data_IF_483683999026
#
_entry.id   IF_483683999026
#
_cell.length_a   1.000
_cell.length_b   1.000
_cell.length_c   1.000
_cell.angle_alpha   90.00
_cell.angle_beta   90.00
_cell.angle_gamma   90.00
#
_symmetry.space_group_name_H-M   'P 1'
#
loop_
_entity.id
_entity.type
_entity.pdbx_description
1 polymer ?
#
# COMPACT_ATOMS: atom_id res chain seq x y z
N UNK A 1 -13.68 -15.54 1.90
CA UNK A 1 -12.42 -15.66 2.74
C UNK A 1 -12.59 -14.95 3.70
N UNK A 2 -12.16 -15.17 5.36
CA UNK A 2 -12.60 -15.12 6.34
C UNK A 2 -11.44 -14.75 7.15
N UNK A 3 -11.30 -13.60 8.02
CA UNK A 3 -10.00 -13.11 8.18
C UNK A 3 -10.19 -12.75 9.82
N UNK A 4 -9.68 -13.40 10.88
CA UNK A 4 -9.56 -13.07 12.03
C UNK A 4 -8.27 -12.45 12.73
N UNK A 5 -8.24 -10.94 12.52
CA UNK A 5 -7.44 -9.92 12.45
C UNK A 5 -6.33 -10.64 11.91
N UNK A 6 -5.14 -10.04 12.29
CA UNK A 6 -4.18 -10.63 11.26
C UNK A 6 -3.34 -11.79 11.79
N UNK A 7 -3.73 -12.96 12.94
CA UNK A 7 -3.22 -14.15 12.66
C UNK A 7 -4.13 -15.46 12.01
N UNK A 8 -4.67 -14.93 11.49
CA UNK A 8 -5.27 -16.04 11.09
C UNK A 8 -6.48 -16.14 9.85
N UNK A 9 -6.40 -16.52 8.60
CA UNK A 9 -7.19 -16.16 7.60
C UNK A 9 -7.86 -17.92 7.00
N UNK A 10 -8.93 -17.94 6.67
CA UNK A 10 -9.50 -19.15 5.90
C UNK A 10 -9.78 -18.77 4.23
N UNK A 11 -8.92 -19.29 3.12
CA UNK A 11 -9.45 -18.78 1.78
C UNK A 11 -9.66 -20.63 1.20
N UNK A 12 -10.69 -20.77 0.61
CA UNK A 12 -11.16 -22.30 -0.08
C UNK A 12 -11.39 -23.20 0.77
N UNK A 13 -11.43 -23.43 2.33
CA UNK A 13 -11.16 -24.27 3.36
C UNK A 13 -9.73 -24.37 3.43
N UNK A 14 -8.63 -23.31 3.27
CA UNK A 14 -7.65 -23.45 3.31
C UNK A 14 -7.08 -22.66 4.69
N UNK A 15 -6.66 -23.47 5.66
CA UNK A 15 -6.14 -22.40 6.67
C UNK A 15 -4.80 -21.69 6.99
N UNK A 16 -4.70 -20.46 6.87
CA UNK A 16 -3.45 -20.03 6.75
C UNK A 16 -3.78 -18.96 8.21
N UNK A 17 -2.36 -19.80 8.89
CA UNK A 17 -1.76 -18.95 10.51
C UNK A 17 -0.94 -17.92 10.46
N UNK A 18 -0.95 -16.75 11.10
CA UNK A 18 0.50 -15.48 10.95
C UNK A 18 1.08 -16.00 11.99
N UNK A 19 2.75 -16.06 12.75
CA UNK A 19 2.49 -15.67 13.73
C UNK A 19 3.38 -14.76 13.93
N UNK A 20 3.94 -13.92 15.15
CA UNK A 20 4.59 -12.46 14.83
C UNK A 20 5.44 -12.38 16.14
N UNK A 21 6.22 -11.61 16.63
CA UNK A 21 7.02 -11.29 16.96
C UNK A 21 6.68 -9.83 17.50
N UNK A 22 5.88 -9.19 18.17
CA UNK A 22 5.29 -7.99 18.28
C UNK A 22 4.70 -7.76 17.12
N UNK A 23 5.45 -6.34 16.72
CA UNK A 23 4.75 -6.23 15.42
C UNK A 23 4.95 -6.66 13.97
N UNK A 24 5.99 -7.51 14.01
CA UNK A 24 7.04 -8.54 12.83
C UNK A 24 6.17 -9.66 12.70
N UNK A 25 5.89 -9.67 11.22
CA UNK A 25 4.97 -11.45 11.04
C UNK A 25 7.06 -12.10 10.63
N UNK A 26 7.01 -13.35 11.34
CA UNK A 26 8.02 -14.04 11.26
C UNK A 26 7.65 -15.48 10.80
N UNK A 27 6.13 -15.99 10.80
CA UNK A 27 6.14 -17.54 10.00
C UNK A 27 4.84 -17.38 9.46
N UNK A 28 4.95 -18.25 8.96
CA UNK A 28 3.21 -18.40 8.00
C UNK A 28 3.20 -19.78 8.03
N UNK A 29 1.92 -20.45 8.50
CA UNK A 29 1.43 -21.65 8.36
C UNK A 29 0.23 -22.09 7.94
N UNK A 30 0.66 -22.71 6.30
CA UNK A 30 -0.55 -22.81 5.24
C UNK A 30 -0.57 -24.25 5.27
N UNK A 31 -2.11 -24.70 5.47
CA UNK A 31 -2.40 -26.13 5.41
C UNK A 31 -1.33 -27.46 6.32
N UNK A 32 -1.40 -26.79 7.35
CA UNK A 32 -0.24 -27.71 8.38
C UNK A 32 1.59 -27.17 7.99
N UNK A 33 1.28 -26.59 6.63
CA UNK A 33 3.05 -26.45 6.72
C UNK A 33 3.66 -25.14 7.09
N UNK A 34 4.51 -25.32 7.99
CA UNK A 34 5.27 -24.22 8.37
C UNK A 34 6.46 -23.58 7.54
N UNK A 35 6.22 -22.38 7.19
CA UNK A 35 7.54 -21.34 6.81
C UNK A 35 7.48 -20.41 7.36
N UNK A 36 9.11 -19.99 7.20
CA UNK A 36 9.63 -18.65 7.91
C UNK A 36 9.78 -17.33 7.02
N UNK A 37 9.37 -16.49 7.16
CA UNK A 37 9.37 -15.31 7.10
C UNK A 37 10.58 -14.28 7.04
N UNK A 38 11.48 -13.97 6.76
CA UNK A 38 12.55 -13.12 6.82
C UNK A 38 12.25 -11.27 6.16
N UNK A 39 12.58 -10.33 6.45
CA UNK A 39 12.26 -10.02 6.20
C UNK A 39 13.44 -8.25 6.41
N UNK A 40 12.98 -6.98 5.87
CA UNK A 40 14.19 -6.01 6.13
C UNK A 40 13.41 -4.96 7.06
N UNK A 41 14.52 -3.90 7.03
CA UNK A 41 13.62 -3.18 8.34
C UNK A 41 12.88 -2.32 8.61
N UNK A 42 11.95 -2.69 7.16
CA UNK A 42 11.05 -2.00 7.35
C UNK A 42 9.47 -3.03 7.61
N UNK A 43 10.09 -4.19 7.47
CA UNK A 43 8.75 -5.17 7.75
C UNK A 43 8.66 -5.73 6.75
N UNK A 44 9.31 -5.78 5.22
CA UNK A 44 8.78 -6.37 4.18
C UNK A 44 9.13 -8.12 4.69
N UNK A 45 8.31 -8.66 3.79
CA UNK A 45 8.54 -10.20 3.61
C UNK A 45 9.76 -10.23 2.58
N UNK A 46 11.08 -10.47 2.76
CA UNK A 46 12.02 -10.52 1.53
C UNK A 46 12.40 -11.77 1.46
N UNK A 47 12.85 -12.79 2.23
CA UNK A 47 13.16 -13.91 1.83
C UNK A 47 11.82 -15.32 2.49
N UNK A 48 11.96 -16.64 1.99
CA UNK A 48 10.87 -17.39 2.82
C UNK A 48 11.94 -18.82 2.66
N UNK A 49 12.11 -19.52 4.36
CA UNK A 49 12.78 -20.58 4.37
C UNK A 49 11.81 -21.86 4.58
N UNK A 50 12.15 -22.72 4.58
CA UNK A 50 11.73 -24.09 4.61
C UNK A 50 11.88 -24.47 6.15
N UNK A 51 11.31 -25.38 6.97
CA UNK A 51 11.43 -26.04 8.23
C UNK A 51 12.81 -26.65 8.69
N UNK A 52 13.91 -26.57 7.15
CA UNK A 52 15.24 -27.08 7.52
C UNK A 52 16.42 -25.55 7.56
N UNK A 53 15.52 -24.78 7.27
CA UNK A 53 16.13 -23.36 7.07
C UNK A 53 16.83 -23.18 5.54
N UNK A 54 16.39 -23.79 4.75
CA UNK A 54 16.48 -23.16 3.19
C UNK A 54 16.24 -22.92 2.48
N UNK A 55 16.56 -21.48 1.75
CA UNK A 55 15.74 -21.00 1.04
C UNK A 55 14.98 -21.56 -0.14
N UNK A 56 13.22 -20.88 0.23
CA UNK A 56 12.71 -21.05 -0.78
C UNK A 56 12.37 -20.03 -1.78
N UNK A 57 11.67 -19.17 -1.20
CA UNK A 57 11.64 -18.02 -2.60
C UNK A 57 12.27 -16.97 -1.31
N UNK A 58 12.81 -15.60 -2.66
CA UNK A 58 13.45 -14.44 -2.40
C UNK A 58 12.55 -13.35 -2.99
N UNK A 59 12.10 -12.11 -2.49
CA UNK A 59 11.44 -11.26 -3.48
C UNK A 59 12.40 -9.61 -2.84
N UNK A 60 13.08 -9.10 -4.01
CA UNK A 60 13.21 -7.73 -3.55
C UNK A 60 12.29 -6.23 -4.31
N UNK A 61 12.52 -5.69 -3.57
CA UNK A 61 11.59 -4.46 -3.41
C UNK A 61 12.48 -3.15 -3.90
N UNK A 62 12.07 -1.95 -5.04
CA UNK A 62 12.18 -0.83 -4.98
C UNK A 62 11.49 0.09 -3.65
N UNK A 63 12.18 1.02 -3.80
CA UNK A 63 11.70 2.15 -2.66
C UNK A 63 10.58 2.52 -2.22
N UNK A 64 9.64 2.09 -3.52
CA UNK A 64 8.05 2.15 -3.23
C UNK A 64 7.15 1.09 -3.04
N UNK A 65 7.67 -0.08 -3.47
CA UNK A 65 7.11 -1.08 -3.14
C UNK A 65 7.28 -2.11 -3.88
N UNK A 66 7.35 -1.61 -5.07
CA UNK A 66 7.59 -2.53 -6.84
C UNK A 66 8.34 -3.49 -6.90
N UNK A 67 8.03 -4.63 -6.86
CA UNK A 67 9.03 -5.56 -7.09
C UNK A 67 10.23 -5.80 -7.80
N UNK A 68 11.53 -5.73 -7.73
CA UNK A 68 12.31 -5.87 -8.07
C UNK A 68 13.30 -6.51 -8.98
N UNK A 69 13.11 -7.95 -8.10
CA UNK A 69 13.65 -8.91 -8.09
C UNK A 69 12.38 -10.21 -7.26
N UNK A 70 12.25 -11.21 -8.05
CA UNK A 70 11.79 -11.97 -7.11
C UNK A 70 12.11 -13.56 -7.61
N UNK A 71 12.27 -14.55 -6.97
CA UNK A 71 13.33 -15.99 -7.00
C UNK A 71 11.78 -16.81 -6.30
N UNK A 72 11.49 -18.10 -6.95
CA UNK A 72 10.26 -19.05 -6.31
C UNK A 72 8.93 -17.77 -6.09
N UNK A 73 8.13 -18.34 -5.46
CA UNK A 73 6.85 -17.78 -4.73
C UNK A 73 7.05 -17.32 -3.44
N UNK A 74 6.92 -16.18 -2.65
CA UNK A 74 6.68 -16.39 -1.39
C UNK A 74 5.52 -16.44 -0.60
N UNK A 75 5.48 -17.32 0.89
CA UNK A 75 4.45 -18.25 1.18
C UNK A 75 3.34 -17.27 1.47
N UNK A 76 3.63 -15.59 1.63
CA UNK A 76 2.67 -14.78 2.04
C UNK A 76 2.01 -13.75 0.81
N UNK A 77 1.08 -13.33 1.16
CA UNK A 77 0.67 -11.89 -0.09
C UNK A 77 0.60 -10.45 1.12
N UNK A 78 1.40 -10.85 2.55
CA UNK A 78 1.56 -9.66 2.90
C UNK A 78 3.58 -9.64 2.55
N UNK A 79 3.69 -8.57 1.95
CA UNK A 79 4.53 -7.92 1.29
C UNK A 79 5.62 -6.98 1.71
N UNK A 80 5.76 -6.30 0.69
CA UNK A 80 6.37 -4.20 0.93
C UNK A 80 5.75 -3.87 2.37
N UNK A 81 6.39 -3.57 3.25
CA UNK A 81 5.86 -2.66 4.32
C UNK A 81 5.10 -3.73 5.59
N UNK A 82 4.84 -4.96 5.38
CA UNK A 82 4.16 -6.12 5.84
C UNK A 82 2.77 -5.80 5.34
N UNK A 83 2.35 -4.72 4.31
CA UNK A 83 0.50 -4.50 3.64
C UNK A 83 0.52 -6.27 2.65
N UNK A 84 -0.71 -6.44 3.26
CA UNK A 84 -1.34 -7.16 1.53
C UNK A 84 -1.41 -6.65 0.45
N UNK A 85 -0.55 -7.32 -0.58
CA UNK A 85 -0.66 -7.32 -2.08
C UNK A 85 -1.94 -8.25 -2.37
N UNK A 86 -2.28 -7.29 -3.07
CA UNK A 86 -3.51 -7.98 -4.12
C UNK A 86 -2.75 -8.30 -5.51
N UNK A 87 -2.39 -9.29 -5.82
CA UNK A 87 -2.18 -9.86 -7.52
C UNK A 87 -3.30 -9.78 -8.19
N UNK A 88 -4.30 -9.90 -7.92
CA UNK A 88 -5.34 -10.17 -9.03
C UNK A 88 -5.86 -7.77 -9.20
N UNK A 89 -5.52 -7.35 -8.66
CA UNK A 89 -5.53 -5.83 -9.11
C UNK A 89 -4.09 -5.33 -9.64
N UNK A 90 -3.48 -6.19 -9.89
CA UNK A 90 -2.01 -5.76 -10.57
C UNK A 90 -0.46 -4.80 -9.96
N UNK A 91 -1.01 -5.79 -8.16
CA UNK A 91 -0.08 -5.44 -6.98
C UNK A 91 -0.38 -4.38 -6.40
N UNK A 92 -1.58 -3.92 -6.14
CA UNK A 92 -1.65 -2.99 -5.61
C UNK A 92 -1.81 -3.70 -3.73
N UNK A 93 -1.40 -2.42 -2.82
CA UNK A 93 -1.02 -2.59 -1.64
C UNK A 93 -2.18 -2.14 -0.86
N UNK A 94 -2.94 -2.59 0.31
CA UNK A 94 -3.73 -2.43 0.88
C UNK A 94 -3.29 -2.07 2.64
N UNK A 95 -3.45 -0.67 3.06
CA UNK A 95 -2.73 -0.16 4.18
C UNK A 95 -4.04 0.34 4.75
N UNK A 96 -5.13 -1.01 4.96
CA UNK A 96 -6.47 -0.88 6.24
C UNK A 96 -7.46 -0.04 5.37
N UNK A 97 -7.39 1.06 4.96
CA UNK A 97 -7.98 2.41 4.60
C UNK A 97 -7.94 2.52 3.51
N UNK A 98 -6.55 2.48 2.77
CA UNK A 98 -6.50 2.65 1.57
C UNK A 98 -5.47 1.89 0.31
N UNK A 99 -6.21 1.86 -0.73
CA UNK A 99 -4.98 1.50 -1.38
C UNK A 99 -3.98 2.20 -2.04
N UNK A 100 -2.68 1.56 -1.92
CA UNK A 100 -1.75 1.97 -2.79
C UNK A 100 -1.08 1.40 -3.94
N UNK A 101 -0.71 2.16 -5.22
CA UNK A 101 -0.30 1.57 -6.38
C UNK A 101 1.20 1.72 -6.11
N UNK A 102 1.92 0.41 -6.46
CA UNK A 102 3.57 0.74 -6.36
C UNK A 102 3.91 1.13 -7.43
N UNK A 103 3.32 1.41 -8.69
CA UNK A 103 4.00 1.21 -10.05
C UNK A 103 3.61 3.11 -10.30
N UNK A 104 2.75 3.63 -9.52
CA UNK A 104 2.62 5.00 -9.38
C UNK A 104 3.93 5.80 -9.11
N UNK A 105 4.88 5.15 -8.15
CA UNK A 105 5.86 6.07 -7.95
C UNK A 105 6.15 7.10 -7.61
N UNK A 106 4.35 7.80 -6.43
CA UNK A 106 4.94 9.54 -6.73
C UNK A 106 5.94 10.07 -5.94
N UNK A 107 6.89 10.16 -7.40
CA UNK A 107 8.19 11.36 -7.03
C UNK A 107 7.23 12.66 -6.81
N UNK A 108 6.84 13.11 -5.62
CA UNK A 108 6.79 14.83 -5.26
C UNK A 108 6.71 14.28 -3.46
N UNK A 109 7.66 14.60 -2.97
CA UNK A 109 7.59 14.95 -1.36
C UNK A 109 7.48 13.93 -0.55
N UNK A 110 8.60 13.28 -0.09
CA UNK A 110 8.85 12.15 1.32
C UNK A 110 8.05 12.34 2.38
N UNK A 111 6.55 12.79 2.62
CA UNK A 111 5.65 12.94 3.77
C UNK A 111 5.61 11.48 4.33
N UNK A 112 5.80 11.03 5.51
CA UNK A 112 6.16 9.86 6.28
C UNK A 112 4.38 9.09 5.67
N UNK A 113 3.90 7.69 6.07
CA UNK A 113 2.37 7.61 5.75
C UNK A 113 1.96 7.93 7.03
N UNK A 114 1.22 9.25 7.04
CA UNK A 114 0.65 9.87 7.38
C UNK A 114 -0.65 9.52 7.17
N UNK A 115 -1.44 8.81 8.41
CA UNK A 115 -2.80 8.17 8.32
C UNK A 115 -3.97 8.96 8.50
N UNK A 116 -3.46 10.26 8.15
CA UNK A 116 -5.06 11.31 7.85
C UNK A 116 -5.71 11.28 6.42
N UNK A 117 -6.94 10.83 6.58
CA UNK A 117 -7.86 10.58 5.48
C UNK A 117 -7.94 11.72 4.54
N UNK A 118 -7.82 11.71 3.10
CA UNK A 118 -7.20 12.60 2.28
C UNK A 118 -8.98 13.15 1.93
N UNK A 119 -9.28 14.17 3.17
CA UNK A 119 -10.65 15.02 3.07
C UNK A 119 -9.97 15.80 2.22
N UNK A 120 -10.92 15.88 1.35
CA UNK A 120 -10.80 17.08 -0.28
C UNK A 120 -10.94 18.76 1.13
N UNK A 121 -9.05 18.86 1.28
CA UNK A 121 -9.32 20.35 2.65
C UNK A 121 -10.16 21.13 1.38
N UNK A 122 -11.40 21.76 2.13
CA UNK A 122 -12.15 23.02 1.60
C UNK A 122 -11.03 24.18 1.29
N UNK A 123 -9.89 24.31 2.11
CA UNK A 123 -9.05 25.33 1.93
C UNK A 123 -8.02 24.87 0.53
N UNK A 124 -8.17 24.07 -0.23
CA UNK A 124 -7.20 24.49 -1.44
C UNK A 124 -7.91 25.14 -2.48
N UNK A 125 -8.02 26.43 -2.46
CA UNK A 125 -8.46 27.26 -3.61
C UNK A 125 -8.11 26.93 -4.82
N UNK A 126 -8.74 26.36 -5.67
CA UNK A 126 -8.04 25.94 -7.16
C UNK A 126 -7.51 27.05 -7.80
N UNK A 127 -6.28 26.70 -7.92
CA UNK A 127 -5.31 27.85 -9.00
C UNK A 127 -5.92 28.21 -10.67
N UNK A 128 -5.34 29.80 -10.65
CA UNK A 128 -6.08 30.42 -11.91
C UNK A 128 -6.07 29.89 -12.89
N UNK A 129 -5.18 28.62 -13.35
CA UNK A 129 -5.21 28.65 -14.62
C UNK A 129 -5.81 26.99 -15.11
N UNK A 130 -6.26 26.07 -14.53
CA UNK A 130 -7.21 25.04 -14.31
C UNK A 130 -8.77 25.31 -14.91
N UNK A 131 -9.30 25.36 -15.72
CA UNK A 131 -10.47 25.42 -16.89
C UNK A 131 -11.48 24.41 -16.15
N UNK A 132 -11.13 23.55 -15.11
CA UNK A 132 -11.65 22.18 -14.74
C UNK A 132 -11.51 21.92 -13.36
N UNK A 133 -12.21 22.64 -12.52
CA UNK A 133 -12.06 22.21 -11.23
C UNK A 133 -13.49 21.55 -10.69
N UNK A 134 -12.95 20.33 -10.61
CA UNK A 134 -14.24 19.39 -10.38
C UNK A 134 -14.97 18.87 -8.90
N UNK A 135 -16.34 19.44 -9.06
CA UNK A 135 -17.33 19.55 -7.98
C UNK A 135 -17.52 21.20 -7.38
N UNK A 136 -16.81 22.24 -8.49
CA UNK A 136 -17.77 23.84 -7.49
C UNK A 136 -18.73 23.76 -8.57
N UNK A 137 -19.36 24.48 -6.86
CA UNK A 137 -20.67 25.48 -7.80
C UNK A 137 -20.77 26.35 -8.28
N UNK A 138 -21.95 26.42 -8.94
CA UNK A 138 -21.42 27.71 -10.47
C UNK A 138 -21.29 29.20 -10.16
N UNK A 139 -22.08 29.50 -8.77
CA UNK A 139 -21.68 30.66 -7.72
C UNK A 139 -20.38 31.13 -7.44
N UNK A 140 -19.54 29.77 -7.00
CA UNK A 140 -18.07 29.32 -6.42
C UNK A 140 -17.08 30.04 -8.17
N UNK A 141 -17.23 29.34 -9.08
CA UNK A 141 -16.81 29.36 -10.40
C UNK A 141 -17.04 30.92 -10.83
N UNK A 142 -18.30 31.57 -10.78
CA UNK A 142 -17.74 32.74 -10.57
C UNK A 142 -17.10 33.89 -9.71
N UNK A 143 -17.02 33.86 -8.82
CA UNK A 143 -16.26 34.33 -7.77
C UNK A 143 -14.79 34.22 -8.06
N UNK A 144 -14.22 32.95 -8.31
CA UNK A 144 -13.05 32.88 -8.92
C UNK A 144 -12.50 33.48 -10.05
N UNK A 145 -13.88 33.89 -10.75
CA UNK A 145 -13.06 33.99 -12.00
C UNK A 145 -13.15 35.67 -11.86
N UNK A 146 -14.05 36.36 -10.95
CA UNK A 146 -13.84 37.74 -11.04
C UNK A 146 -12.26 38.07 -10.25
N UNK A 147 -12.04 37.23 -8.89
CA UNK A 147 -10.59 37.09 -8.29
C UNK A 147 -9.16 36.70 -9.04
N UNK A 148 -9.29 36.36 -10.11
CA UNK A 148 -8.39 35.86 -11.05
C UNK A 148 -8.10 37.40 -12.25
N UNK A 149 -9.20 38.34 -12.64
CA UNK A 149 -8.88 39.36 -13.42
C UNK A 149 -7.79 40.33 -12.69
N UNK A 150 -8.17 40.46 -11.17
CA UNK A 150 -7.61 41.63 -10.31
C UNK A 150 -6.03 41.06 -10.48
N UNK A 151 -5.39 40.01 -10.38
CA UNK A 151 -4.16 39.27 -10.47
C UNK A 151 -3.21 39.75 -11.53
N UNK A 152 -3.85 39.89 -12.66
CA UNK A 152 -3.59 40.10 -13.83
C UNK A 152 -3.03 41.61 -14.62
N UNK A 153 -3.61 42.69 -13.30
CA UNK A 153 -3.47 43.81 -13.42
C UNK A 153 -2.17 44.76 -12.56
N UNK A 154 -1.35 44.08 -12.10
CA UNK A 154 0.02 44.09 -11.43
C UNK A 154 0.95 43.82 -11.70
#
# INVERSE_FOLDING_TARGET
MIYVGNHYEVKNNIVTKYYFAGTTRLAVRTDGTLRFLLGDHLGSSSVTTNASGAKTASALYKAFGETRFTSGTLSTDYKFTGQREDSALGGVYFFQSRWFDPSLGLRKNPVKPDMSPRIPDHRDPCPCNRSNCHGASETLRQAQRAACQVSART
#
